data_IF_522311702278
#
_entry.id   IF_522311702278
#
_cell.length_a   1.000
_cell.length_b   1.000
_cell.length_c   1.000
_cell.angle_alpha   90.00
_cell.angle_beta   90.00
_cell.angle_gamma   90.00
#
_symmetry.space_group_name_H-M   'P 1'
#
loop_
_entity.id
_entity.type
_entity.pdbx_description
1 polymer ?
#
# COMPACT_ATOMS: atom_id res chain seq x y z
N UNK A 1 12.94 19.24 3.62
CA UNK A 1 12.81 19.04 2.58
C UNK A 1 12.36 17.76 1.53
N UNK A 2 12.59 17.00 1.94
CA UNK A 2 12.43 15.75 0.43
C UNK A 2 10.87 15.02 0.82
N UNK A 3 10.11 15.23 1.92
CA UNK A 3 8.50 14.71 1.94
C UNK A 3 7.80 15.21 0.47
N UNK A 4 8.00 16.30 -0.19
CA UNK A 4 7.46 17.59 -0.70
C UNK A 4 7.37 16.30 -2.35
N UNK A 5 8.75 15.93 -2.57
CA UNK A 5 8.92 15.58 -3.69
C UNK A 5 8.18 13.67 -4.04
N UNK A 6 8.71 13.34 -2.59
CA UNK A 6 8.01 11.91 -2.55
C UNK A 6 6.40 11.89 -3.16
N UNK A 7 6.12 12.97 -2.34
CA UNK A 7 4.53 13.21 -1.83
C UNK A 7 4.08 13.55 -3.27
N UNK A 8 4.53 14.28 -3.94
CA UNK A 8 4.25 14.73 -5.28
C UNK A 8 4.49 13.66 -6.79
N UNK A 9 5.50 13.14 -6.56
CA UNK A 9 6.10 11.81 -7.54
C UNK A 9 4.87 10.61 -7.53
N UNK A 10 4.61 10.12 -5.86
CA UNK A 10 3.00 9.48 -5.82
C UNK A 10 2.02 9.65 -6.91
N UNK A 11 1.61 11.11 -6.26
CA UNK A 11 0.38 11.31 -6.67
C UNK A 11 0.24 11.65 -8.44
N UNK A 12 1.42 11.65 -9.28
CA UNK A 12 1.58 11.99 -10.42
C UNK A 12 1.86 10.64 -11.27
N UNK A 13 2.22 9.36 -10.36
CA UNK A 13 2.20 7.93 -10.80
C UNK A 13 0.66 7.65 -10.31
N UNK A 14 0.20 7.93 -9.27
CA UNK A 14 -1.83 7.56 -9.40
C UNK A 14 -2.26 7.90 -10.61
N UNK A 15 -1.91 9.25 -11.09
CA UNK A 15 -2.82 9.89 -11.79
C UNK A 15 -2.32 9.16 -13.11
N UNK A 16 -1.87 8.63 -13.66
CA UNK A 16 -1.37 7.79 -14.77
C UNK A 16 -2.42 6.15 -14.58
N UNK A 17 -2.26 5.93 -13.32
CA UNK A 17 -3.16 4.60 -13.69
C UNK A 17 -4.78 4.79 -13.70
N UNK A 18 -5.47 5.69 -13.06
CA UNK A 18 -6.52 5.78 -12.67
C UNK A 18 -7.48 6.19 -13.91
N UNK A 19 -8.21 5.47 -14.11
CA UNK A 19 -9.06 5.51 -15.93
C UNK A 19 -10.10 6.80 -15.68
N UNK A 20 -9.66 7.23 -16.94
CA UNK A 20 -10.14 8.52 -17.31
C UNK A 20 -11.94 8.35 -17.09
N UNK A 21 -12.10 9.36 -16.05
CA UNK A 21 -14.04 9.18 -15.80
C UNK A 21 -14.29 9.31 -14.33
N UNK A 22 -13.43 8.46 -13.38
CA UNK A 22 -13.49 8.32 -11.87
C UNK A 22 -12.46 8.79 -11.51
N UNK A 23 -11.74 9.72 -11.89
CA UNK A 23 -10.51 10.33 -10.98
C UNK A 23 -10.89 10.70 -9.67
N UNK A 24 -12.43 11.27 -9.69
CA UNK A 24 -12.59 11.77 -8.07
C UNK A 24 -12.42 10.83 -6.89
N UNK A 25 -13.36 9.43 -7.46
CA UNK A 25 -13.08 8.59 -6.54
C UNK A 25 -11.59 7.84 -6.03
N UNK A 26 -10.70 7.56 -7.29
CA UNK A 26 -9.81 7.02 -6.87
C UNK A 26 -9.19 8.01 -5.75
N UNK A 27 -8.68 9.25 -6.50
CA UNK A 27 -8.47 10.28 -5.30
C UNK A 27 -8.84 10.55 -3.64
N UNK A 28 -10.33 10.58 -4.13
CA UNK A 28 -11.08 10.34 -2.99
C UNK A 28 -10.97 9.31 -2.00
N UNK A 29 -9.75 8.27 -2.48
CA UNK A 29 -9.73 7.13 -1.44
C UNK A 29 -8.22 7.19 -0.96
N UNK A 30 -7.48 7.85 -2.30
CA UNK A 30 -6.09 7.82 -2.07
C UNK A 30 -6.23 9.42 -0.93
N UNK A 31 -6.96 10.03 -0.97
CA UNK A 31 -6.55 11.15 0.51
C UNK A 31 -7.00 10.75 1.44
N UNK A 32 -8.32 9.76 1.64
CA UNK A 32 -8.97 8.96 2.93
C UNK A 32 -7.93 8.29 3.63
N UNK A 33 -7.61 7.11 2.81
CA UNK A 33 -6.12 6.34 3.22
C UNK A 33 -5.18 7.15 3.74
N UNK A 34 -4.38 8.62 3.37
CA UNK A 34 -3.31 9.31 3.63
C UNK A 34 -3.96 10.13 5.00
N UNK A 35 -4.86 10.67 4.85
CA UNK A 35 -5.49 11.25 6.10
C UNK A 35 -5.58 9.83 7.42
N UNK A 36 -6.11 9.43 7.23
CA UNK A 36 -6.56 7.61 8.32
C UNK A 36 -4.84 7.39 8.53
N UNK A 37 -4.26 6.96 7.69
CA UNK A 37 -2.63 6.78 8.37
C UNK A 37 -2.27 7.79 8.89
N UNK A 38 -2.61 9.15 8.77
CA UNK A 38 -1.67 10.24 9.53
C UNK A 38 -2.60 10.17 10.76
N UNK A 39 -3.84 10.06 10.53
CA UNK A 39 -4.48 10.04 12.48
C UNK A 39 -4.28 8.94 12.84
N UNK A 40 -4.23 7.68 12.46
CA UNK A 40 -3.78 6.56 13.22
C UNK A 40 -2.27 6.12 13.91
N UNK A 41 -1.13 7.05 12.88
CA UNK A 41 0.57 7.11 13.31
C UNK A 41 0.45 7.85 14.28
N UNK A 42 -0.41 8.81 14.17
CA UNK A 42 -0.75 10.15 15.68
C UNK A 42 -0.87 9.75 17.30
N UNK A 43 -2.20 8.83 16.61
CA UNK A 43 -3.05 8.44 17.82
C UNK A 43 -2.02 7.25 18.62
N UNK A 44 -1.31 6.65 17.84
CA UNK A 44 -0.35 5.40 18.30
C UNK A 44 1.00 5.96 19.04
N UNK A 45 1.32 7.13 18.73
CA UNK A 45 2.47 7.88 19.06
C UNK A 45 2.36 8.46 20.48
N UNK A 46 1.22 9.63 20.29
CA UNK A 46 0.50 9.71 20.69
C UNK A 46 0.28 9.27 22.57
N UNK A 47 -0.43 8.27 22.60
CA UNK A 47 -0.45 6.92 23.49
C UNK A 47 0.83 6.28 23.91
N UNK A 48 1.32 5.95 22.72
CA UNK A 48 2.50 5.67 23.52
C UNK A 48 3.66 7.09 24.28
N UNK A 49 3.81 7.67 23.54
CA UNK A 49 4.14 8.82 24.74
C UNK A 49 4.05 9.23 25.51
N UNK A 50 2.37 9.33 25.87
CA UNK A 50 1.87 9.21 27.04
C UNK A 50 2.22 8.73 28.14
N UNK A 51 2.00 7.04 27.80
CA UNK A 51 2.19 5.98 28.57
C UNK A 51 3.82 5.90 29.14
N UNK A 52 4.47 6.59 28.30
CA UNK A 52 5.89 6.25 28.28
C UNK A 52 6.55 7.59 28.93
N UNK A 53 5.89 8.66 29.48
CA UNK A 53 6.12 9.85 29.61
C UNK A 53 7.17 10.09 29.03
N UNK A 54 7.82 9.85 28.02
CA UNK A 54 9.13 10.51 27.30
C UNK A 54 8.78 10.66 25.66
N UNK A 55 8.74 11.73 25.23
CA UNK A 55 8.47 11.84 23.87
C UNK A 55 9.64 10.82 23.22
N UNK A 56 10.35 10.86 23.23
CA UNK A 56 11.68 10.38 22.48
C UNK A 56 11.49 8.89 22.09
N UNK A 57 11.09 7.82 23.37
CA UNK A 57 10.52 7.07 22.96
C UNK A 57 8.92 6.42 22.58
N UNK A 58 7.97 7.55 22.13
CA UNK A 58 7.36 7.65 21.68
C UNK A 58 7.43 7.98 19.79
N UNK A 59 8.40 8.95 19.94
CA UNK A 59 8.91 8.60 18.84
C UNK A 59 9.42 7.65 18.17
N UNK A 60 9.90 7.21 19.05
CA UNK A 60 10.92 5.46 18.10
C UNK A 60 9.88 4.71 17.78
N UNK A 61 8.95 4.71 18.31
CA UNK A 61 7.19 3.56 18.14
C UNK A 61 7.40 3.18 16.54
N UNK A 62 7.56 4.70 15.43
CA UNK A 62 7.73 4.68 14.45
C UNK A 62 8.36 3.93 13.42
N UNK A 63 9.51 3.69 14.13
CA UNK A 63 10.69 3.08 13.91
C UNK A 63 9.79 1.52 13.72
N UNK A 64 9.60 0.70 14.72
CA UNK A 64 8.74 -0.50 14.71
C UNK A 64 8.03 -0.29 14.15
N UNK A 65 6.47 0.68 13.68
CA UNK A 65 5.76 0.39 13.08
C UNK A 65 6.25 0.53 11.47
N UNK A 66 7.35 1.20 11.34
CA UNK A 66 8.18 0.62 9.96
C UNK A 66 8.76 -0.45 9.27
N UNK A 67 9.12 -0.94 10.48
CA UNK A 67 9.34 -2.30 10.53
C UNK A 67 8.77 -3.38 10.33
N UNK A 68 7.23 -2.93 10.99
CA UNK A 68 5.83 -3.82 11.36
C UNK A 68 5.63 -3.97 9.37
N UNK A 69 5.71 -2.89 8.95
CA UNK A 69 4.93 -2.20 7.58
C UNK A 69 5.37 -3.05 6.60
N UNK A 70 7.02 -3.15 6.71
CA UNK A 70 7.61 -3.40 6.10
C UNK A 70 7.79 -5.22 5.38
N UNK A 71 7.73 -5.60 7.03
CA UNK A 71 7.48 -7.30 7.13
C UNK A 71 6.26 -7.96 6.45
N UNK A 72 5.08 -6.59 6.30
CA UNK A 72 3.88 -7.21 6.42
C UNK A 72 3.63 -6.71 4.64
N UNK A 73 4.35 -5.87 4.20
CA UNK A 73 4.49 -5.53 2.69
C UNK A 73 5.50 -7.10 1.72
N UNK A 74 6.76 -7.46 2.99
CA UNK A 74 7.39 -8.23 1.94
C UNK A 74 6.39 -9.44 2.39
N UNK A 75 5.69 -10.01 2.98
CA UNK A 75 4.22 -11.37 3.16
C UNK A 75 3.46 -11.18 2.21
N UNK A 76 3.07 -9.57 1.67
CA UNK A 76 2.13 -9.41 1.21
C UNK A 76 2.66 -9.56 -0.34
N UNK A 77 4.06 -9.43 -1.17
CA UNK A 77 4.33 -9.36 -2.08
C UNK A 77 5.15 -10.96 -2.49
N UNK A 78 4.85 -12.03 -1.40
CA UNK A 78 4.70 -13.42 -1.78
C UNK A 78 3.84 -14.32 -1.94
N UNK A 79 2.45 -12.98 -1.91
CA UNK A 79 1.17 -13.76 -2.41
C UNK A 79 0.66 -13.91 -3.78
N UNK A 80 1.17 -12.98 -4.53
CA UNK A 80 0.66 -12.64 -5.75
C UNK A 80 1.55 -13.95 -6.84
N UNK A 81 2.02 -14.98 -6.56
CA UNK A 81 2.80 -15.65 -7.49
C UNK A 81 1.38 -16.75 -8.23
N UNK A 82 0.60 -17.10 -6.94
CA UNK A 82 0.01 -18.24 -7.17
C UNK A 82 -1.16 -17.74 -8.42
N UNK A 83 -1.42 -16.87 -8.21
CA UNK A 83 -2.63 -16.59 -9.33
C UNK A 83 -2.30 -15.88 -10.64
N UNK A 84 -0.75 -16.04 -11.47
CA UNK A 84 -1.02 -15.99 -12.08
C UNK A 84 -0.60 -16.93 -12.67
N UNK A 85 0.50 -18.01 -12.09
CA UNK A 85 0.64 -18.99 -12.78
C UNK A 85 -0.62 -20.39 -13.02
N UNK A 86 -1.64 -19.85 -12.23
CA UNK A 86 -3.04 -20.44 -12.47
C UNK A 86 -3.86 -19.72 -13.47
N UNK A 87 -3.53 -18.66 -13.93
CA UNK A 87 -4.41 -17.99 -14.82
C UNK A 87 -3.67 -18.59 -16.35
N UNK A 88 -2.47 -18.28 -16.20
CA UNK A 88 -1.74 -19.10 -17.38
C UNK A 88 -1.88 -20.45 -17.84
N UNK A 89 -2.26 -21.28 -16.61
CA UNK A 89 -2.38 -23.04 -16.70
C UNK A 89 -3.76 -22.75 -17.38
N UNK A 90 -4.35 -22.13 -17.04
CA UNK A 90 -6.10 -22.31 -17.52
C UNK A 90 -6.41 -22.01 -19.31
N UNK A 91 -5.48 -20.82 -19.56
CA UNK A 91 -5.31 -20.23 -20.78
C UNK A 91 -4.69 -21.17 -21.47
N UNK A 92 -3.52 -21.98 -21.22
CA UNK A 92 -3.23 -22.94 -22.46
C UNK A 92 -3.80 -23.91 -22.21
N UNK A 93 -4.69 -24.39 -21.03
CA UNK A 93 -5.63 -25.55 -21.19
C UNK A 93 -6.63 -25.42 -22.25
N UNK A 94 -7.30 -24.15 -22.22
CA UNK A 94 -8.56 -23.36 -23.44
C UNK A 94 -8.32 -23.36 -24.45
N UNK A 95 -6.60 -22.50 -24.82
CA UNK A 95 -5.86 -22.63 -26.39
C UNK A 95 -5.99 -24.18 -27.03
N UNK A 96 -5.10 -25.39 -26.25
CA UNK A 96 -4.53 -26.70 -26.43
C UNK A 96 -6.28 -27.36 -27.29
N UNK A 97 -7.24 -27.04 -26.42
CA UNK A 97 -8.39 -27.51 -26.47
C UNK A 97 -8.85 -27.01 -28.12
N UNK A 98 -9.14 -25.93 -28.62
CA UNK A 98 -9.12 -25.25 -29.65
C UNK A 98 -8.37 -25.91 -30.93
N UNK A 99 -6.99 -25.94 -30.65
CA UNK A 99 -6.17 -26.44 -32.26
C UNK A 99 -6.17 -27.89 -32.23
N UNK A 100 -7.34 -29.02 -31.33
CA UNK A 100 -7.58 -30.30 -31.38
C UNK A 100 -9.00 -30.10 -32.66
N UNK A 101 -9.55 -29.49 -33.22
CA UNK A 101 -10.86 -28.96 -34.29
C UNK A 101 -10.29 -28.75 -35.58
#
# INVERSE_FOLDING_TARGET
MFQGGIQALSRSYFTKIIPAGQSGEYFGLMDICGKGASFMGTTIVSVVSQMTGNVSKGVGMIAVLFVAGMVFFIYSLRVEPEKKEQREELIKSKLAVTEEY
#
